data_IF_766223858650
#
_entry.id   IF_766223858650
#
_cell.length_a   1.000
_cell.length_b   1.000
_cell.length_c   1.000
_cell.angle_alpha   90.00
_cell.angle_beta   90.00
_cell.angle_gamma   90.00
#
_symmetry.space_group_name_H-M   'P 1'
#
loop_
_entity.id
_entity.type
_entity.pdbx_description
1 polymer ?
#
# COMPACT_ATOMS: atom_id res chain seq x y z
N UNK A 1 12.18 -29.15 25.78
CA UNK A 1 11.20 -30.54 25.17
C UNK A 1 9.71 -29.53 24.78
N UNK A 2 9.25 -28.61 25.58
CA UNK A 2 7.84 -27.58 25.22
C UNK A 2 8.35 -26.83 24.15
N UNK A 3 9.43 -26.10 23.56
CA UNK A 3 10.27 -25.52 23.05
C UNK A 3 9.89 -26.00 21.33
N UNK A 4 9.79 -27.19 21.32
CA UNK A 4 9.45 -27.94 19.65
C UNK A 4 8.03 -27.79 18.96
N UNK A 5 7.07 -28.08 19.61
CA UNK A 5 5.91 -27.88 19.45
C UNK A 5 5.35 -26.75 18.16
N UNK A 6 5.81 -26.13 18.98
CA UNK A 6 5.74 -24.18 18.84
C UNK A 6 6.79 -23.96 17.07
N UNK A 7 8.05 -25.37 17.27
CA UNK A 7 8.47 -24.80 15.75
C UNK A 7 8.16 -25.10 14.73
N UNK A 8 6.95 -26.22 14.46
CA UNK A 8 6.17 -26.57 13.54
C UNK A 8 5.10 -25.23 12.95
N UNK A 9 4.64 -24.83 14.23
CA UNK A 9 3.72 -23.67 13.34
C UNK A 9 4.29 -22.98 12.67
N UNK A 10 5.88 -22.79 12.57
CA UNK A 10 6.54 -21.62 11.80
C UNK A 10 6.92 -22.04 10.67
N UNK A 11 7.39 -23.89 11.07
CA UNK A 11 7.72 -24.90 9.35
C UNK A 11 6.79 -24.68 8.72
N UNK A 12 5.28 -24.53 9.56
CA UNK A 12 4.26 -24.94 8.20
C UNK A 12 3.73 -23.56 7.53
N UNK A 13 4.34 -22.41 8.43
CA UNK A 13 3.95 -21.23 7.00
C UNK A 13 4.60 -21.43 6.09
N UNK A 14 5.99 -21.99 5.71
CA UNK A 14 6.62 -21.86 4.34
C UNK A 14 6.07 -23.44 3.75
N UNK A 15 5.47 -24.28 4.40
CA UNK A 15 5.04 -25.67 3.79
C UNK A 15 3.75 -25.74 2.89
N UNK A 16 2.58 -24.69 3.12
CA UNK A 16 1.64 -24.52 2.44
C UNK A 16 1.60 -23.86 1.25
N UNK A 17 2.01 -23.34 1.12
CA UNK A 17 3.09 -21.77 -0.04
C UNK A 17 3.43 -22.68 -1.21
N UNK A 18 4.24 -23.54 -1.23
CA UNK A 18 5.30 -24.41 -1.61
C UNK A 18 5.28 -25.52 -2.16
N UNK A 19 4.16 -26.57 -1.78
CA UNK A 19 3.73 -27.81 -1.62
C UNK A 19 3.19 -28.12 -3.34
N UNK A 20 2.41 -27.07 -3.68
CA UNK A 20 2.33 -27.07 -4.73
C UNK A 20 3.08 -26.93 -6.04
N UNK A 21 4.23 -26.13 -5.88
CA UNK A 21 5.23 -26.28 -6.89
C UNK A 21 6.29 -27.12 -7.34
N UNK A 22 6.58 -27.86 -5.62
CA UNK A 22 7.83 -28.68 -5.36
C UNK A 22 7.29 -30.63 -5.25
N UNK A 23 7.85 -31.10 -5.29
CA UNK A 23 7.84 -32.70 -6.03
C UNK A 23 7.51 -32.98 -4.14
N UNK A 24 7.00 -34.14 -4.21
CA UNK A 24 6.50 -34.95 -2.77
C UNK A 24 7.62 -35.27 -1.66
N UNK A 25 8.54 -35.91 -2.47
CA UNK A 25 10.03 -35.91 -1.88
C UNK A 25 10.50 -35.24 -1.11
N UNK A 26 10.46 -33.32 -1.37
CA UNK A 26 11.06 -32.75 -0.07
C UNK A 26 10.34 -32.47 0.40
N UNK A 27 9.21 -32.76 1.26
CA UNK A 27 8.11 -32.95 2.10
C UNK A 27 8.04 -34.36 3.08
N UNK A 28 9.05 -35.36 2.45
CA UNK A 28 8.93 -36.58 3.46
C UNK A 28 9.84 -36.44 4.46
N UNK A 29 10.74 -35.94 4.88
CA UNK A 29 11.56 -35.75 5.97
C UNK A 29 10.56 -34.70 7.52
N UNK A 30 9.35 -34.19 6.55
CA UNK A 30 8.27 -33.91 7.80
C UNK A 30 7.56 -34.99 8.49
N UNK A 31 7.60 -36.37 7.57
CA UNK A 31 6.91 -37.15 8.59
C UNK A 31 8.08 -37.94 9.89
N UNK A 32 9.19 -37.96 9.49
CA UNK A 32 10.64 -38.49 10.29
C UNK A 32 10.63 -37.06 11.63
N UNK A 33 10.36 -36.40 11.33
CA UNK A 33 9.47 -35.01 12.64
C UNK A 33 8.65 -35.89 13.32
N UNK A 34 7.06 -35.68 12.43
CA UNK A 34 5.95 -36.13 12.87
C UNK A 34 6.14 -37.43 13.70
N UNK A 35 6.62 -38.35 13.47
CA UNK A 35 6.92 -39.40 14.36
C UNK A 35 8.12 -39.15 15.63
N UNK A 36 9.04 -38.43 15.59
CA UNK A 36 9.78 -38.03 16.89
C UNK A 36 8.99 -37.26 17.71
N UNK A 37 8.34 -36.50 17.73
CA UNK A 37 7.56 -35.34 18.48
C UNK A 37 6.13 -35.86 18.63
N UNK A 38 5.44 -36.94 17.98
CA UNK A 38 4.16 -37.10 18.47
C UNK A 38 4.21 -39.27 18.26
N UNK A 39 5.24 -40.01 19.47
CA UNK A 39 5.08 -41.05 19.71
C UNK A 39 4.22 -41.40 19.80
N UNK A 40 3.74 -42.60 18.80
CA UNK A 40 2.14 -43.33 18.87
C UNK A 40 1.89 -44.47 19.86
N UNK A 41 2.44 -44.36 21.13
CA UNK A 41 2.53 -44.54 22.15
C UNK A 41 1.05 -43.61 23.03
N UNK A 42 1.26 -42.81 22.88
CA UNK A 42 0.62 -41.64 23.44
C UNK A 42 -0.60 -41.50 23.20
N UNK A 43 -1.59 -41.08 24.01
CA UNK A 43 -3.26 -41.26 23.33
C UNK A 43 -3.48 -39.84 22.67
N UNK A 44 -4.42 -39.93 21.38
CA UNK A 44 -5.10 -39.16 20.31
C UNK A 44 -5.18 -37.74 20.85
N UNK A 45 -4.69 -37.07 20.41
CA UNK A 45 -4.44 -35.09 20.59
C UNK A 45 -6.31 -34.75 20.50
N UNK A 46 -6.26 -34.45 21.92
CA UNK A 46 -8.25 -33.69 21.88
C UNK A 46 -7.84 -32.51 20.99
N UNK A 47 -9.52 -32.46 20.61
CA UNK A 47 -9.76 -31.01 19.53
C UNK A 47 -9.18 -29.62 20.59
N UNK A 48 -8.66 -28.61 20.77
CA UNK A 48 -8.35 -27.56 21.26
C UNK A 48 -9.07 -26.38 21.36
N UNK A 49 -9.54 -25.67 21.73
CA UNK A 49 -10.46 -24.63 22.13
C UNK A 49 -10.21 -23.77 20.63
N UNK A 50 -11.17 -23.26 19.73
CA UNK A 50 -11.25 -22.73 18.51
C UNK A 50 -11.40 -21.56 18.85
N UNK A 51 -11.91 -20.97 20.26
CA UNK A 51 -11.84 -19.70 20.49
C UNK A 51 -10.48 -19.13 20.88
N UNK A 52 -9.68 -19.72 20.72
CA UNK A 52 -8.14 -18.97 20.71
C UNK A 52 -7.35 -19.17 19.88
N UNK A 53 -6.53 -18.15 19.50
CA UNK A 53 -5.95 -18.23 18.22
C UNK A 53 -4.22 -19.11 18.26
N UNK A 54 -4.02 -19.86 19.42
CA UNK A 54 -3.10 -20.93 19.52
C UNK A 54 -3.75 -22.51 18.90
N UNK A 55 -5.13 -22.49 18.61
CA UNK A 55 -5.57 -23.68 17.86
C UNK A 55 -5.10 -23.89 16.29
N UNK A 56 -4.82 -22.87 16.07
CA UNK A 56 -3.91 -23.19 14.89
C UNK A 56 -3.25 -23.36 14.67
N UNK A 57 -1.95 -23.48 15.80
CA UNK A 57 -0.62 -23.84 16.01
C UNK A 57 -1.18 -25.66 15.98
N UNK A 58 -1.89 -25.74 17.19
CA UNK A 58 -1.96 -26.99 17.43
C UNK A 58 -2.90 -28.12 16.20
N UNK A 59 -3.33 -27.26 15.75
CA UNK A 59 -4.00 -28.45 14.33
C UNK A 59 -3.20 -28.16 13.55
N UNK A 60 -1.95 -27.47 13.84
CA UNK A 60 -0.89 -27.40 12.19
C UNK A 60 -0.48 -28.85 11.44
N UNK A 61 0.05 -29.87 12.22
CA UNK A 61 0.44 -30.80 12.02
C UNK A 61 -0.61 -32.06 11.51
N UNK A 62 -2.19 -31.46 11.54
CA UNK A 62 -3.14 -32.31 11.05
C UNK A 62 -3.12 -31.22 9.51
N UNK A 63 -3.37 -30.46 9.72
CA UNK A 63 -3.13 -29.69 8.48
C UNK A 63 -2.16 -29.63 7.44
N UNK A 64 -0.42 -30.24 7.95
CA UNK A 64 0.74 -30.61 7.06
C UNK A 64 -0.20 -31.86 6.28
N UNK A 65 -1.08 -32.73 7.56
CA UNK A 65 -0.49 -34.26 6.41
C UNK A 65 -1.95 -34.08 5.63
N UNK A 66 -3.21 -33.19 5.25
CA UNK A 66 -3.74 -32.95 4.73
C UNK A 66 -3.60 -32.42 3.11
N UNK A 67 -2.58 -31.82 3.67
CA UNK A 67 -1.52 -31.22 2.39
C UNK A 67 -0.72 -32.27 1.90
N UNK A 68 -0.51 -32.90 2.58
CA UNK A 68 0.49 -34.09 2.01
C UNK A 68 -0.23 -35.06 1.30
N UNK A 69 -1.69 -35.40 2.39
CA UNK A 69 -2.48 -36.61 1.54
C UNK A 69 -2.85 -35.97 0.02
N UNK A 70 -3.59 -35.43 -0.07
CA UNK A 70 -3.77 -34.28 -1.21
C UNK A 70 -2.13 -33.89 -2.27
N UNK A 71 -1.19 -33.95 -2.17
CA UNK A 71 -0.53 -33.86 -2.78
C UNK A 71 0.21 -35.51 -3.56
N UNK A 72 0.22 -36.24 -2.53
CA UNK A 72 0.25 -37.36 -3.33
C UNK A 72 -0.92 -38.01 -4.32
N UNK A 73 -2.12 -37.83 -3.86
CA UNK A 73 -3.44 -37.83 -4.96
C UNK A 73 -2.98 -37.56 -5.94
N UNK A 74 -2.71 -36.10 -6.33
CA UNK A 74 -2.85 -35.60 -7.12
C UNK A 74 -1.15 -35.82 -8.22
N UNK A 75 -0.56 -36.85 -7.53
CA UNK A 75 1.25 -36.97 -8.10
C UNK A 75 1.06 -38.49 -8.15
N UNK A 76 -0.30 -39.05 -8.30
CA UNK A 76 -1.05 -40.28 -8.83
C UNK A 76 0.19 -41.23 -7.50
N UNK A 77 0.81 -41.00 -6.08
CA UNK A 77 1.49 -42.54 -5.96
C UNK A 77 0.38 -43.24 -5.44
N UNK A 78 1.02 -44.80 -5.72
CA UNK A 78 0.04 -45.72 -5.71
C UNK A 78 -0.47 -45.69 -3.46
N UNK A 79 0.43 -45.17 -3.17
CA UNK A 79 0.06 -45.21 -1.73
C UNK A 79 -1.18 -44.20 -1.22
N UNK A 80 -1.56 -45.03 -0.38
CA UNK A 80 -3.03 -44.65 0.00
C UNK A 80 -2.72 -44.14 1.41
N UNK A 81 -2.15 -42.94 1.81
CA UNK A 81 -1.63 -42.90 3.19
C UNK A 81 -2.87 -41.98 4.03
N UNK A 82 -2.75 -43.38 5.22
CA UNK A 82 -3.89 -43.07 5.91
C UNK A 82 -3.99 -41.45 7.25
N UNK A 83 -5.02 -41.48 7.57
CA UNK A 83 -4.81 -40.07 8.69
C UNK A 83 -4.24 -40.73 9.97
N UNK A 84 -2.68 -40.67 10.82
CA UNK A 84 -2.30 -41.32 11.44
C UNK A 84 -3.50 -41.06 13.20
N UNK A 85 -3.89 -42.33 13.68
CA UNK A 85 -5.00 -42.47 15.12
C UNK A 85 -5.04 -41.18 15.84
N UNK A 86 -3.23 -40.66 16.24
CA UNK A 86 -3.32 -39.58 17.01
C UNK A 86 -4.05 -37.69 16.37
N UNK A 87 -3.75 -37.72 14.72
CA UNK A 87 -4.42 -36.98 14.68
C UNK A 87 -5.96 -36.61 13.80
N UNK A 88 -6.31 -38.04 14.00
CA UNK A 88 -8.06 -38.76 14.17
C UNK A 88 -9.10 -37.89 14.00
N UNK A 89 -9.25 -37.53 15.28
CA UNK A 89 -9.90 -36.26 16.43
C UNK A 89 -9.90 -34.89 15.69
N UNK A 90 -8.41 -34.42 15.08
CA UNK A 90 -8.64 -32.77 14.49
C UNK A 90 -9.05 -32.85 13.14
N UNK A 91 -8.75 -34.68 11.97
CA UNK A 91 -9.41 -34.04 10.93
C UNK A 91 -10.59 -34.49 10.59
N UNK A 92 -10.93 -35.40 11.64
CA UNK A 92 -12.59 -35.25 11.86
C UNK A 92 -13.49 -34.03 12.45
N UNK A 93 -13.10 -33.40 12.97
CA UNK A 93 -13.35 -32.15 13.17
C UNK A 93 -13.19 -31.15 12.27
N UNK A 94 -12.31 -31.23 11.03
CA UNK A 94 -12.25 -30.25 10.09
C UNK A 94 -12.95 -30.83 9.14
N UNK A 95 -13.14 -32.34 9.01
CA UNK A 95 -14.21 -32.41 7.78
C UNK A 95 -15.57 -32.31 8.31
N UNK A 96 -15.84 -32.73 9.30
CA UNK A 96 -17.37 -32.00 9.87
C UNK A 96 -17.60 -30.26 9.55
N UNK A 97 -16.68 -30.02 9.69
CA UNK A 97 -16.96 -27.71 9.61
C UNK A 97 -17.05 -27.72 8.42
N UNK A 98 -15.97 -28.58 7.08
CA UNK A 98 -16.27 -28.66 5.86
C UNK A 98 -17.10 -28.54 5.05
N UNK A 99 -18.41 -29.91 5.61
CA UNK A 99 -19.27 -30.54 5.07
C UNK A 99 -20.35 -30.43 6.36
N UNK A 100 -20.86 -28.73 6.72
CA UNK A 100 -21.38 -28.99 7.53
C UNK A 100 -22.78 -29.44 7.27
N UNK A 101 -23.31 -30.24 8.23
CA UNK A 101 -24.86 -30.73 8.32
C UNK A 101 -25.52 -29.70 8.32
N UNK A 102 -26.50 -29.24 7.40
CA UNK A 102 -27.98 -28.63 6.60
C UNK A 102 -27.05 -27.42 5.43
N UNK A 103 -26.32 -27.97 5.15
CA UNK A 103 -25.85 -26.16 4.41
C UNK A 103 -25.77 -24.70 4.84
N UNK A 104 -25.62 -24.84 5.99
CA UNK A 104 -25.36 -23.65 6.88
C UNK A 104 -24.21 -22.73 6.36
N UNK A 105 -24.86 -21.37 5.98
CA UNK A 105 -23.54 -20.60 5.46
C UNK A 105 -22.81 -20.82 6.24
N UNK A 106 -21.27 -21.09 6.21
CA UNK A 106 -20.39 -20.62 6.92
C UNK A 106 -20.01 -19.06 7.17
N UNK A 107 -20.01 -18.21 8.29
CA UNK A 107 -20.24 -17.28 8.64
C UNK A 107 -19.05 -17.05 9.91
N UNK A 108 -18.30 -15.71 9.29
CA UNK A 108 -16.89 -15.38 10.51
C UNK A 108 -17.63 -15.16 11.60
N UNK A 109 -17.51 -15.73 12.71
CA UNK A 109 -17.74 -15.54 14.30
C UNK A 109 -16.72 -14.87 14.70
N UNK A 110 -16.79 -15.29 15.93
CA UNK A 110 -15.75 -14.49 17.44
C UNK A 110 -14.83 -15.78 17.52
N UNK A 111 -14.88 -16.75 16.57
CA UNK A 111 -13.84 -18.29 16.45
C UNK A 111 -12.65 -18.59 15.43
N UNK A 112 -12.01 -19.13 15.18
CA UNK A 112 -10.58 -19.81 14.64
C UNK A 112 -11.16 -20.75 13.74
N UNK A 113 -12.61 -20.94 13.10
CA UNK A 113 -12.98 -22.55 12.75
C UNK A 113 -12.68 -21.94 11.34
N UNK A 114 -12.90 -20.54 10.78
CA UNK A 114 -12.71 -20.38 9.16
C UNK A 114 -11.13 -20.26 9.12
N UNK A 115 -10.24 -19.57 9.95
CA UNK A 115 -8.95 -19.89 9.90
C UNK A 115 -8.10 -21.44 9.73
N UNK A 116 -8.77 -22.34 10.51
CA UNK A 116 -7.89 -23.33 10.70
C UNK A 116 -8.64 -23.85 9.24
N UNK A 117 -9.85 -23.86 8.38
CA UNK A 117 -10.16 -24.51 7.19
C UNK A 117 -9.57 -24.02 6.40
N UNK A 118 -9.44 -22.66 5.87
CA UNK A 118 -8.43 -21.93 5.32
C UNK A 118 -7.34 -22.30 5.37
N UNK A 119 -6.56 -22.77 6.43
CA UNK A 119 -5.17 -23.03 6.65
C UNK A 119 -5.25 -24.65 6.11
N UNK A 120 -6.32 -25.71 6.67
CA UNK A 120 -6.32 -27.15 6.35
C UNK A 120 -6.69 -27.32 4.85
N UNK A 121 -7.03 -26.49 3.90
CA UNK A 121 -7.40 -26.69 2.43
C UNK A 121 -7.32 -25.98 1.54
N UNK A 122 -6.50 -24.93 1.97
CA UNK A 122 -5.67 -24.31 1.29
C UNK A 122 -4.94 -24.68 -0.07
N UNK A 123 -4.88 -25.90 -0.24
CA UNK A 123 -4.51 -26.71 -1.91
C UNK A 123 -5.48 -27.59 -2.34
N UNK A 124 -6.96 -27.48 -1.69
CA UNK A 124 -7.68 -28.02 -2.17
C UNK A 124 -9.18 -27.24 -2.41
N UNK A 125 -9.08 -27.20 -4.09
CA UNK A 125 -10.23 -26.22 -4.39
C UNK A 125 -11.45 -26.18 -4.51
N UNK A 126 -11.82 -27.44 -4.17
CA UNK A 126 -12.92 -28.14 -3.52
C UNK A 126 -13.64 -27.46 -2.30
N UNK A 127 -12.73 -27.44 -1.64
CA UNK A 127 -13.14 -26.91 -0.15
C UNK A 127 -12.71 -25.67 0.03
N UNK A 128 -11.72 -25.29 -0.33
CA UNK A 128 -10.92 -23.97 -0.22
C UNK A 128 -11.98 -22.43 -0.20
N UNK A 129 -12.72 -23.17 -1.28
CA UNK A 129 -13.63 -21.78 -2.10
C UNK A 129 -14.55 -21.32 -1.02
N UNK A 130 -15.13 -22.04 -0.42
CA UNK A 130 -16.23 -21.48 0.40
C UNK A 130 -15.69 -21.00 2.05
N UNK A 131 -14.54 -21.38 2.72
CA UNK A 131 -14.18 -20.16 4.17
C UNK A 131 -13.27 -19.22 3.64
N UNK A 132 -12.52 -19.11 2.34
CA UNK A 132 -12.24 -17.81 1.90
C UNK A 132 -12.90 -16.83 1.88
N UNK A 133 -14.38 -17.50 0.72
CA UNK A 133 -15.25 -16.65 0.55
C UNK A 133 -16.13 -15.55 1.83
N UNK A 134 -15.84 -17.05 2.68
CA UNK A 134 -16.92 -16.42 4.15
C UNK A 134 -15.82 -14.89 4.79
N UNK A 135 -14.28 -14.98 4.53
CA UNK A 135 -13.69 -13.98 4.80
C UNK A 135 -13.66 -12.75 4.32
N UNK A 136 -13.57 -12.88 2.31
CA UNK A 136 -14.09 -11.88 1.54
C UNK A 136 -15.07 -11.57 1.69
N UNK A 137 -16.26 -11.86 2.38
CA UNK A 137 -17.76 -11.03 2.55
C UNK A 137 -17.44 -10.72 3.82
N UNK A 138 -16.95 -10.41 4.81
CA UNK A 138 -16.94 -9.69 6.16
C UNK A 138 -16.52 -8.82 5.72
N UNK A 139 -15.31 -8.81 4.61
CA UNK A 139 -14.61 -7.31 4.55
C UNK A 139 -14.96 -6.44 3.30
N UNK A 140 -15.92 -6.96 2.46
CA UNK A 140 -16.47 -6.76 1.12
C UNK A 140 -18.05 -6.09 1.68
N UNK A 141 -18.69 -6.70 2.19
CA UNK A 141 -20.08 -6.71 2.79
C UNK A 141 -21.12 -7.54 1.81
N UNK A 142 -22.19 -7.92 2.07
CA UNK A 142 -23.07 -7.97 0.77
C UNK A 142 -23.84 -6.97 0.12
N UNK A 143 -23.74 -7.56 -1.12
CA UNK A 143 -24.92 -6.40 -1.86
C UNK A 143 -26.06 -6.25 -1.73
N UNK A 144 -26.57 -7.16 -1.01
CA UNK A 144 -27.89 -7.13 -0.18
C UNK A 144 -28.27 -5.89 0.53
N UNK A 145 -26.96 -5.64 1.55
CA UNK A 145 -26.96 -5.08 2.73
C UNK A 145 -26.35 -3.56 2.03
N UNK A 146 -27.19 -2.79 2.59
CA UNK A 146 -26.63 -1.27 1.90
C UNK A 146 -25.57 -0.43 2.72
N UNK A 147 -25.02 -1.15 3.67
CA UNK A 147 -24.13 -0.27 4.73
C UNK A 147 -22.29 -1.44 4.44
N UNK A 148 -21.83 -0.59 3.94
CA UNK A 148 -20.60 -1.16 3.86
C UNK A 148 -19.77 -1.35 5.10
N UNK A 149 -19.16 -2.60 5.11
CA UNK A 149 -18.59 -2.96 6.68
C UNK A 149 -17.33 -2.30 6.89
N UNK A 150 -17.22 -1.94 8.31
CA UNK A 150 -16.43 -1.23 9.34
C UNK A 150 -15.30 -1.74 9.88
N UNK A 151 -15.85 -2.70 9.98
CA UNK A 151 -14.57 -4.12 11.15
C UNK A 151 -13.54 -4.48 10.20
N UNK A 152 -12.49 -4.36 10.19
CA UNK A 152 -11.61 -5.12 9.45
C UNK A 152 -11.26 -6.45 10.49
N UNK A 153 -10.73 -7.33 9.56
CA UNK A 153 -9.74 -8.65 10.32
C UNK A 153 -8.60 -7.73 11.02
N UNK A 154 -8.91 -8.17 12.22
CA UNK A 154 -8.20 -8.16 13.37
C UNK A 154 -6.55 -8.88 13.00
N UNK A 155 -5.37 -8.42 13.39
CA UNK A 155 -4.33 -9.03 13.54
C UNK A 155 -3.90 -10.15 13.95
N UNK A 156 -4.68 -10.72 14.75
CA UNK A 156 -4.74 -11.93 15.78
C UNK A 156 -5.10 -13.34 14.32
N UNK A 157 -6.16 -12.55 13.80
CA UNK A 157 -6.78 -13.52 12.70
C UNK A 157 -6.06 -13.50 11.67
N UNK A 158 -5.43 -12.73 11.42
CA UNK A 158 -4.38 -12.41 10.33
C UNK A 158 -3.52 -13.44 10.54
N UNK A 159 -2.71 -12.93 11.45
CA UNK A 159 -1.44 -14.16 11.94
C UNK A 159 -2.09 -15.54 12.13
N UNK A 160 -3.06 -15.82 12.20
CA UNK A 160 -3.29 -17.00 12.41
C UNK A 160 -3.54 -18.11 11.41
N UNK A 161 -3.62 -17.01 9.95
CA UNK A 161 -3.76 -17.63 8.29
C UNK A 161 -2.22 -17.80 8.25
N UNK A 162 -2.34 -18.98 7.12
CA UNK A 162 -1.11 -19.61 6.49
C UNK A 162 -1.00 -18.43 5.88
N UNK A 163 0.53 -18.63 5.03
CA UNK A 163 0.84 -17.97 4.23
C UNK A 163 0.15 -17.55 2.82
N UNK A 164 -0.35 -19.30 2.19
CA UNK A 164 -1.17 -19.04 1.37
C UNK A 164 -2.65 -18.70 1.03
N UNK A 165 -2.99 -18.67 2.05
CA UNK A 165 -4.41 -18.25 2.62
C UNK A 165 -4.35 -16.59 2.52
N UNK A 166 -3.01 -16.01 3.09
CA UNK A 166 -3.00 -14.73 3.13
C UNK A 166 -2.86 -14.37 1.34
N UNK A 167 -1.90 -15.31 0.97
CA UNK A 167 -2.03 -14.90 -0.71
C UNK A 167 -3.09 -14.97 -1.41
N UNK A 168 -3.57 -15.64 -1.03
CA UNK A 168 -5.09 -16.13 -1.77
C UNK A 168 -6.42 -14.60 -1.29
N UNK A 169 -6.49 -14.55 0.11
CA UNK A 169 -7.11 -13.29 0.24
C UNK A 169 -6.72 -12.18 -0.23
N UNK A 170 -5.31 -11.63 -0.08
CA UNK A 170 -4.34 -10.52 -1.70
C UNK A 170 -5.35 -10.82 -2.43
N UNK A 171 -5.14 -11.58 -3.35
CA UNK A 171 -5.64 -12.20 -4.55
C UNK A 171 -7.08 -11.93 -5.00
N UNK A 172 -7.81 -12.14 -3.89
CA UNK A 172 -9.55 -12.18 -3.69
C UNK A 172 -9.56 -10.39 -3.80
N UNK A 173 -9.12 -9.45 -3.00
CA UNK A 173 -9.01 -8.15 -2.85
C UNK A 173 -8.56 -7.76 -4.04
N UNK A 174 -7.65 -7.74 -4.70
CA UNK A 174 -6.69 -7.10 -5.70
C UNK A 174 -7.88 -7.54 -6.82
N UNK A 175 -8.29 -8.84 -7.30
CA UNK A 175 -8.96 -9.08 -8.12
C UNK A 175 -10.23 -7.78 -7.84
N UNK A 176 -10.98 -7.83 -6.85
CA UNK A 176 -12.47 -7.40 -6.92
C UNK A 176 -11.92 -6.16 -6.94
N UNK A 177 -11.11 -5.16 -6.43
CA UNK A 177 -10.44 -3.52 -6.27
C UNK A 177 -10.53 -3.46 -7.79
N UNK A 178 -9.87 -4.17 -8.71
CA UNK A 178 -9.70 -4.12 -10.12
C UNK A 178 -10.95 -4.33 -10.57
N UNK A 179 -11.69 -4.97 -10.37
CA UNK A 179 -13.07 -5.10 -11.00
C UNK A 179 -14.13 -3.92 -10.74
N UNK A 180 -14.03 -3.57 -9.36
CA UNK A 180 -14.67 -2.06 -9.28
C UNK A 180 -14.16 -0.60 -9.88
N UNK A 181 -12.82 -1.08 -9.82
CA UNK A 181 -12.15 0.20 -10.88
C UNK A 181 -12.57 0.33 -12.15
N UNK A 182 -12.72 -0.73 -13.20
CA UNK A 182 -13.28 -1.25 -14.46
C UNK A 182 -14.64 -1.14 -14.43
N UNK A 183 -15.56 -1.22 -13.79
CA UNK A 183 -16.40 -1.32 -13.92
C UNK A 183 -17.56 0.09 -13.31
N UNK A 184 -16.61 1.02 -13.49
CA UNK A 184 -17.18 2.36 -13.35
C UNK A 184 -18.13 2.58 -12.45
N UNK A 185 -18.43 1.52 -11.40
CA UNK A 185 -19.46 1.48 -10.32
C UNK A 185 -19.74 2.94 -9.71
N UNK A 186 -18.95 3.73 -9.12
CA UNK A 186 -18.99 4.99 -8.57
C UNK A 186 -18.72 4.38 -7.53
N UNK A 187 -18.70 3.13 -6.75
CA UNK A 187 -19.45 2.92 -5.78
C UNK A 187 -17.94 2.80 -4.57
N UNK A 188 -17.29 3.34 -3.26
CA UNK A 188 -16.35 3.69 -2.67
C UNK A 188 -15.94 1.99 -2.22
N UNK A 189 -14.51 1.54 -2.32
CA UNK A 189 -14.39 0.36 -1.25
C UNK A 189 -14.62 0.89 0.00
N UNK A 190 -15.02 -0.73 0.62
CA UNK A 190 -15.57 -0.31 1.86
C UNK A 190 -14.27 -0.48 2.92
N UNK A 191 -14.33 0.34 3.94
CA UNK A 191 -13.35 0.81 5.27
C UNK A 191 -12.47 -0.69 5.55
N UNK A 192 -13.53 -1.37 5.92
CA UNK A 192 -12.83 -2.79 6.38
C UNK A 192 -11.75 -3.43 5.41
N UNK A 193 -12.54 -3.52 4.46
CA UNK A 193 -11.46 -3.84 3.48
C UNK A 193 -9.72 -3.21 2.91
N UNK A 194 -10.07 -1.94 2.79
CA UNK A 194 -8.59 -1.11 2.81
C UNK A 194 -8.35 -1.26 3.93
N UNK A 195 -8.29 -1.02 4.73
CA UNK A 195 -7.97 -1.35 6.03
C UNK A 195 -7.64 -2.61 6.43
N UNK A 196 -8.17 -3.83 6.08
CA UNK A 196 -7.57 -5.09 5.97
C UNK A 196 -6.27 -5.60 5.01
N UNK A 197 -6.61 -5.01 3.74
CA UNK A 197 -5.96 -5.32 2.55
C UNK A 197 -4.31 -4.47 3.32
N UNK A 198 -4.36 -3.30 3.91
CA UNK A 198 -3.49 -2.80 4.36
C UNK A 198 -2.49 -3.26 5.91
N UNK A 199 -3.33 -3.97 6.37
CA UNK A 199 -2.70 -5.38 7.34
C UNK A 199 -1.90 -6.00 6.69
N UNK A 200 -2.50 -6.70 5.62
CA UNK A 200 -1.46 -7.73 4.56
C UNK A 200 -0.48 -7.31 4.17
N UNK A 201 -0.67 -5.67 3.23
CA UNK A 201 1.00 -5.27 3.05
C UNK A 201 1.78 -5.09 4.06
N UNK A 202 1.66 -5.69 5.18
CA UNK A 202 3.20 -5.11 6.23
C UNK A 202 3.42 -6.76 6.21
N UNK A 203 3.04 -8.33 5.78
CA UNK A 203 3.51 -9.52 6.03
C UNK A 203 4.85 -9.68 4.75
N UNK A 204 6.11 -9.71 4.89
CA UNK A 204 7.27 -9.58 4.35
C UNK A 204 7.28 -10.50 3.46
N UNK A 205 6.88 -11.60 3.71
CA UNK A 205 6.51 -13.20 3.38
C UNK A 205 5.89 -13.11 2.12
N UNK A 206 4.78 -12.26 1.94
CA UNK A 206 4.01 -12.43 0.78
C UNK A 206 4.17 -11.23 0.37
N UNK A 207 5.57 -10.04 -0.04
CA UNK A 207 6.17 -9.30 -0.67
C UNK A 207 5.99 -9.53 -2.19
N UNK A 208 5.71 -9.94 -3.09
CA UNK A 208 5.74 -10.70 -4.31
C UNK A 208 4.57 -9.83 -4.78
N UNK A 209 3.25 -10.92 -3.88
CA UNK A 209 1.76 -10.68 -3.78
C UNK A 209 1.28 -9.22 -3.36
N UNK A 210 2.13 -9.17 -2.13
CA UNK A 210 1.71 -7.24 -1.83
C UNK A 210 1.86 -6.38 -2.20
N UNK A 211 3.10 -5.99 -1.67
CA UNK A 211 3.74 -4.35 -1.97
C UNK A 211 4.31 -4.06 -3.24
N UNK A 212 4.61 -5.44 -3.63
CA UNK A 212 5.46 -5.49 -4.78
C UNK A 212 4.34 -5.23 -6.40
N UNK A 213 2.99 -6.14 -6.00
CA UNK A 213 1.92 -6.20 -6.27
C UNK A 213 1.00 -5.17 -6.27
N UNK A 214 1.15 -4.46 -5.30
CA UNK A 214 0.39 -2.98 -5.35
C UNK A 214 0.90 -1.96 -5.81
N UNK A 215 2.46 -2.21 -6.03
CA UNK A 215 2.88 -0.63 -7.15
C UNK A 215 3.14 -1.05 -8.34
N UNK A 216 3.59 -2.60 -8.77
CA UNK A 216 3.25 -2.59 -10.33
C UNK A 216 1.98 -3.17 -10.98
N UNK A 217 1.39 -3.38 -10.30
CA UNK A 217 -0.10 -4.07 -10.97
C UNK A 217 -1.25 -3.06 -10.53
N UNK A 218 -1.69 -3.22 -9.03
CA UNK A 218 -2.81 -2.54 -8.62
C UNK A 218 -2.60 -0.84 -9.43
N UNK A 219 -1.76 -0.51 -8.94
CA UNK A 219 -2.18 0.61 -9.09
C UNK A 219 -2.00 1.71 -10.20
N UNK A 220 -1.46 0.92 -11.36
CA UNK A 220 -0.98 1.57 -12.16
C UNK A 220 -2.65 0.80 -13.38
N UNK A 221 -2.70 0.02 -12.72
CA UNK A 221 -4.55 -0.52 -13.43
C UNK A 221 -5.76 -0.13 -13.04
N UNK A 222 -5.51 0.69 -11.90
CA UNK A 222 -6.93 1.24 -11.60
C UNK A 222 -6.37 2.76 -11.68
N UNK A 223 -5.28 3.32 -12.31
CA UNK A 223 -5.20 4.39 -12.87
C UNK A 223 -5.07 4.24 -14.33
N UNK A 224 -5.00 3.44 -14.96
CA UNK A 224 -5.31 3.29 -16.43
C UNK A 224 -6.68 3.05 -16.63
N UNK A 225 -7.84 2.56 -15.85
CA UNK A 225 -9.36 2.75 -15.79
C UNK A 225 -10.08 3.67 -15.61
N UNK A 226 -9.04 4.77 -15.01
CA UNK A 226 -9.38 6.57 -14.40
C UNK A 226 -10.37 6.32 -13.47
N UNK A 227 -10.11 5.61 -12.82
CA UNK A 227 -10.82 5.08 -11.02
C UNK A 227 -10.29 5.97 -10.17
N UNK A 228 -10.41 7.28 -10.25
CA UNK A 228 -9.86 8.59 -9.69
C UNK A 228 -10.00 8.34 -8.15
N UNK A 229 -11.33 8.13 -7.48
CA UNK A 229 -12.15 7.71 -6.28
C UNK A 229 -10.97 6.47 -5.23
N UNK A 230 -11.21 5.19 -6.37
CA UNK A 230 -10.15 4.38 -5.65
C UNK A 230 -8.46 4.75 -5.67
N UNK A 231 -8.40 5.48 -6.45
CA UNK A 231 -7.27 5.69 -6.60
C UNK A 231 -6.97 6.71 -4.99
N UNK A 232 -7.40 7.69 -4.81
CA UNK A 232 -7.33 8.16 -3.64
C UNK A 232 -7.31 7.70 -2.02
N UNK A 233 -8.53 6.48 -2.42
CA UNK A 233 -8.30 5.69 -1.46
C UNK A 233 -6.77 4.95 -1.13
N UNK A 234 -6.32 4.22 -2.34
CA UNK A 234 -5.08 3.68 -2.02
C UNK A 234 -3.87 4.46 -1.82
N UNK A 235 -3.89 5.61 -2.49
CA UNK A 235 -2.95 6.66 -1.69
C UNK A 235 -3.26 6.79 -0.36
N UNK A 236 -4.02 7.56 -0.31
CA UNK A 236 -4.49 7.38 1.50
C UNK A 236 -4.27 6.23 2.31
N UNK A 237 -4.47 4.93 1.70
CA UNK A 237 -3.95 4.03 2.73
C UNK A 237 -2.37 3.94 2.80
N UNK A 238 -1.99 4.06 1.98
CA UNK A 238 -0.44 4.37 2.00
C UNK A 238 0.05 4.97 3.27
N UNK A 239 0.07 6.52 2.48
CA UNK A 239 0.26 7.45 3.46
C UNK A 239 0.00 7.64 4.93
N UNK A 240 -1.12 6.39 5.35
CA UNK A 240 -1.46 6.57 6.79
C UNK A 240 -1.84 5.50 7.67
N UNK A 241 -1.29 4.29 6.71
CA UNK A 241 -1.54 3.03 7.20
C UNK A 241 -0.25 2.01 7.11
N UNK A 242 0.65 2.27 6.21
CA UNK A 242 1.65 2.09 5.53
C UNK A 242 3.16 2.28 6.37
N UNK A 243 3.04 2.11 7.58
CA UNK A 243 4.45 2.43 8.67
C UNK A 243 5.77 1.92 7.92
N UNK A 244 6.08 0.56 7.51
CA UNK A 244 7.38 -0.12 7.26
C UNK A 244 7.42 -1.07 5.89
N UNK A 245 7.55 0.25 4.78
CA UNK A 245 7.86 -0.33 3.70
C UNK A 245 9.42 -0.05 3.43
N UNK A 246 9.93 -0.72 2.68
CA UNK A 246 11.31 -0.41 2.76
C UNK A 246 11.77 0.76 1.26
N UNK A 247 12.19 1.33 1.92
CA UNK A 247 12.71 2.68 0.61
C UNK A 247 12.89 2.34 -0.53
N UNK A 248 13.12 1.29 -1.23
CA UNK A 248 13.06 1.41 -2.79
C UNK A 248 11.99 1.33 -3.14
N UNK A 249 10.97 0.47 -2.33
CA UNK A 249 9.21 0.92 -2.54
C UNK A 249 8.56 2.33 -2.49
N UNK A 250 9.69 3.04 -1.85
CA UNK A 250 8.79 4.51 -1.33
C UNK A 250 9.34 5.07 -2.54
N UNK A 251 10.61 5.32 -2.86
CA UNK A 251 10.65 5.65 -4.21
C UNK A 251 10.41 5.41 -5.51
N UNK A 252 9.71 4.08 -5.44
CA UNK A 252 9.15 3.50 -7.01
C UNK A 252 7.67 4.15 -6.88
N UNK A 253 7.41 4.21 -5.98
CA UNK A 253 5.96 5.29 -5.22
C UNK A 253 5.86 6.75 -5.89
N UNK A 254 6.96 7.08 -5.15
CA UNK A 254 7.35 9.07 -5.53
C UNK A 254 7.56 8.71 -6.89
N UNK A 255 8.49 8.21 -7.75
CA UNK A 255 8.00 7.95 -9.27
C UNK A 255 6.82 7.88 -10.25
N UNK A 256 6.04 7.33 -9.21
CA UNK A 256 4.56 7.19 -10.22
C UNK A 256 4.08 8.52 -9.65
N UNK A 257 3.85 8.66 -8.56
CA UNK A 257 3.34 10.51 -8.00
C UNK A 257 3.76 11.16 -9.07
N UNK A 258 4.79 10.98 -9.19
CA UNK A 258 5.28 12.74 -10.53
C UNK A 258 4.51 12.35 -11.39
N UNK A 259 4.91 11.17 -11.91
CA UNK A 259 4.12 10.78 -13.17
C UNK A 259 2.44 11.30 -13.43
N UNK A 260 2.01 11.21 -12.41
CA UNK A 260 0.69 10.84 -12.55
C UNK A 260 0.12 12.75 -12.02
N UNK A 261 1.05 13.50 -11.66
CA UNK A 261 0.38 14.79 -11.37
C UNK A 261 0.94 15.54 -12.16
N UNK A 262 1.33 14.65 -13.64
CA UNK A 262 1.83 15.74 -14.76
C UNK A 262 0.64 15.32 -15.65
N UNK A 263 -0.26 14.93 -15.86
CA UNK A 263 -1.41 14.40 -16.29
C UNK A 263 -2.39 15.79 -15.80
N UNK A 264 -3.59 16.34 -17.27
CA UNK A 264 -4.04 17.69 -17.19
C UNK A 264 -5.64 17.07 -16.61
N UNK A 265 -5.65 15.65 -16.63
CA UNK A 265 -7.31 14.82 -15.98
C UNK A 265 -7.30 14.60 -15.07
N UNK A 266 -6.16 14.48 -13.99
CA UNK A 266 -5.98 14.42 -12.53
C UNK A 266 -6.49 15.60 -11.84
N UNK A 267 -6.98 16.45 -12.30
CA UNK A 267 -7.34 18.23 -11.69
C UNK A 267 -8.56 18.31 -11.11
N UNK A 268 -8.74 16.81 -10.36
CA UNK A 268 -9.76 17.47 -9.67
C UNK A 268 -8.53 17.62 -8.08
N UNK A 269 -9.17 19.09 -7.79
CA UNK A 269 -8.28 19.58 -6.38
C UNK A 269 -7.84 18.41 -5.42
N UNK A 270 -8.91 17.64 -4.63
CA UNK A 270 -8.42 16.97 -3.95
C UNK A 270 -7.56 15.35 -4.50
N UNK A 271 -7.48 15.34 -5.75
CA UNK A 271 -6.66 14.23 -5.81
C UNK A 271 -5.29 14.62 -6.12
N UNK A 272 -4.95 15.91 -6.81
CA UNK A 272 -3.79 17.10 -6.75
C UNK A 272 -3.36 16.79 -5.36
N UNK A 273 -3.88 17.23 -4.03
CA UNK A 273 -3.58 17.68 -2.82
C UNK A 273 -3.35 15.89 -2.44
N UNK A 274 -4.04 14.80 -2.51
CA UNK A 274 -3.39 13.30 -2.33
C UNK A 274 -2.09 12.95 -2.70
N UNK A 275 -2.39 13.31 -3.94
CA UNK A 275 -0.75 12.97 -4.97
C UNK A 275 0.32 13.60 -3.97
N UNK A 276 0.23 15.35 -3.81
CA UNK A 276 1.37 15.76 -3.35
C UNK A 276 1.40 15.93 -2.07
N UNK A 277 0.66 15.44 -1.04
CA UNK A 277 0.74 15.12 0.30
C UNK A 277 1.40 13.82 0.45
N UNK A 278 0.84 12.85 -0.25
CA UNK A 278 1.67 11.33 -0.32
C UNK A 278 3.27 11.76 -0.68
N UNK A 279 3.29 12.05 -1.88
CA UNK A 279 4.73 12.37 -2.07
C UNK A 279 5.31 12.87 -1.32
N UNK A 280 5.10 14.32 -0.45
CA UNK A 280 5.75 15.07 0.69
C UNK A 280 5.79 13.78 1.64
N UNK A 281 5.30 12.86 1.53
CA UNK A 281 5.38 11.93 3.24
C UNK A 281 6.46 11.39 3.07
N UNK A 282 6.70 10.52 1.37
CA UNK A 282 7.50 9.90 0.89
C UNK A 282 8.84 10.38 0.88
N UNK A 283 8.76 11.91 0.25
CA UNK A 283 10.19 12.45 0.68
C UNK A 283 10.67 12.49 2.02
N UNK A 284 9.69 13.08 2.80
CA UNK A 284 10.07 13.41 4.49
C UNK A 284 10.62 12.33 4.69
N UNK A 285 9.74 11.05 4.94
CA UNK A 285 9.71 9.62 5.47
C UNK A 285 11.02 9.16 5.41
N UNK A 286 12.21 8.92 4.26
CA UNK A 286 13.49 8.92 4.16
C UNK A 286 14.20 8.38 5.06
N UNK A 287 15.18 7.00 5.54
CA UNK A 287 15.52 7.29 6.51
C UNK A 287 17.08 7.70 5.86
N UNK A 288 18.11 8.83 6.62
CA UNK A 288 19.03 9.59 6.47
C UNK A 288 19.73 8.23 5.37
N UNK A 289 20.40 7.34 5.96
CA UNK A 289 21.21 5.90 5.80
C UNK A 289 20.59 5.31 4.04
N UNK A 290 19.44 5.66 4.06
CA UNK A 290 18.91 5.19 3.00
C UNK A 290 18.85 5.96 1.56
N UNK A 291 18.41 7.33 2.07
CA UNK A 291 18.72 8.22 0.68
C UNK A 291 20.01 8.12 -0.47
N UNK A 292 21.02 7.93 0.26
CA UNK A 292 22.23 8.22 -0.64
C UNK A 292 21.79 6.43 -1.96
N UNK A 293 21.74 5.44 -0.89
CA UNK A 293 21.65 4.05 -1.66
C UNK A 293 20.43 4.13 -2.79
N UNK A 294 19.33 4.53 -2.16
CA UNK A 294 18.58 4.19 -3.09
C UNK A 294 17.99 5.87 -4.22
N UNK A 295 18.72 6.84 -4.21
CA UNK A 295 18.29 8.00 -4.99
C UNK A 295 19.70 7.57 -6.15
N UNK A 296 21.08 7.08 -5.81
CA UNK A 296 22.13 6.61 -6.28
C UNK A 296 21.48 5.73 -7.76
N UNK A 297 20.64 5.15 -7.53
CA UNK A 297 20.16 4.20 -8.34
C UNK A 297 19.23 5.27 -9.50
N UNK A 298 18.89 6.11 -9.51
CA UNK A 298 17.97 6.80 -9.74
C UNK A 298 19.01 8.37 -10.98
N UNK A 299 19.86 8.36 -10.05
CA UNK A 299 20.86 9.27 -10.89
C UNK A 299 20.89 9.30 -12.60
N UNK A 300 20.44 8.04 -13.10
CA UNK A 300 20.73 7.86 -14.44
C UNK A 300 19.68 8.69 -15.20
N UNK A 301 18.29 8.30 -14.76
CA UNK A 301 17.08 8.88 -15.41
C UNK A 301 16.18 10.02 -13.86
N UNK A 302 16.88 11.19 -13.74
CA UNK A 302 16.61 11.91 -12.32
C UNK A 302 15.52 12.77 -12.48
N UNK A 303 14.59 13.15 -14.28
CA UNK A 303 14.05 13.30 -14.02
C UNK A 303 12.28 12.41 -13.78
N UNK A 304 12.60 11.25 -13.41
CA UNK A 304 11.79 10.56 -13.01
C UNK A 304 11.21 10.83 -11.28
N UNK A 305 12.21 11.25 -10.37
CA UNK A 305 12.29 10.93 -8.74
C UNK A 305 11.82 12.98 -8.99
N UNK A 306 12.16 13.89 -9.79
CA UNK A 306 11.90 15.43 -9.57
C UNK A 306 10.83 15.85 -10.18
N UNK A 307 9.98 16.77 -9.45
CA UNK A 307 8.40 17.21 -9.45
C UNK A 307 8.81 17.95 -10.44
N UNK A 308 8.38 18.20 -11.78
CA UNK A 308 8.13 18.85 -12.87
C UNK A 308 7.59 20.45 -12.66
N UNK A 309 6.63 20.54 -11.91
CA UNK A 309 5.60 21.57 -11.27
C UNK A 309 5.65 22.23 -10.01
N UNK A 310 6.03 21.05 -9.01
CA UNK A 310 5.95 21.51 -7.83
C UNK A 310 6.89 21.85 -7.15
N UNK A 311 7.30 23.12 -6.65
CA UNK A 311 8.66 23.58 -6.33
C UNK A 311 8.44 22.55 -5.09
N UNK A 312 7.52 22.75 -4.05
CA UNK A 312 7.70 22.73 -2.44
C UNK A 312 8.28 21.19 -2.27
N UNK A 313 7.17 20.12 -3.32
CA UNK A 313 8.41 19.05 -3.20
C UNK A 313 9.76 18.72 -3.62
N UNK A 314 10.17 19.44 -4.42
CA UNK A 314 11.62 19.42 -4.87
C UNK A 314 12.53 20.64 -3.87
N UNK A 315 11.29 21.64 -3.42
CA UNK A 315 12.42 21.73 -1.87
C UNK A 315 12.57 21.16 -0.80
N UNK A 316 11.36 20.31 -0.52
CA UNK A 316 11.62 19.45 0.59
C UNK A 316 12.24 17.85 0.15
N UNK A 317 12.57 17.43 -1.06
CA UNK A 317 13.66 16.57 -1.55
C UNK A 317 15.34 17.41 -1.39
N UNK A 318 15.35 18.28 -1.70
CA UNK A 318 16.52 19.58 -1.28
C UNK A 318 17.42 19.18 0.06
N UNK A 319 15.80 19.75 1.18
CA UNK A 319 15.83 19.19 2.72
C UNK A 319 16.15 17.75 2.91
N UNK A 320 15.70 17.02 2.47
CA UNK A 320 16.18 15.76 2.90
C UNK A 320 17.70 15.14 2.64
N UNK A 321 17.90 15.76 1.30
CA UNK A 321 19.34 15.55 0.39
C UNK A 321 20.13 16.15 1.33
N UNK A 322 20.06 17.46 2.35
CA UNK A 322 21.15 17.87 3.23
C UNK A 322 20.84 17.45 4.19
N UNK A 323 19.77 16.75 4.84
CA UNK A 323 19.61 16.19 5.91
C UNK A 323 20.41 15.21 5.98
N UNK A 324 20.28 14.32 5.27
CA UNK A 324 20.74 12.66 4.99
C UNK A 324 22.45 13.15 4.83
N UNK A 325 23.02 13.66 4.09
CA UNK A 325 24.33 13.82 3.70
C UNK A 325 25.08 14.40 5.38
N UNK A 326 24.38 15.69 5.90
CA UNK A 326 24.50 15.82 7.19
C UNK A 326 25.00 14.36 8.43
N UNK A 327 23.86 13.90 8.26
CA UNK A 327 23.67 12.78 9.24
C UNK A 327 24.90 11.82 8.92
N UNK A 328 25.01 11.07 7.68
CA UNK A 328 26.31 10.15 7.25
C UNK A 328 27.47 10.91 7.19
N UNK A 329 27.51 12.10 7.01
CA UNK A 329 29.02 12.58 6.81
C UNK A 329 29.80 12.24 5.33
N UNK A 330 28.71 11.90 4.39
CA UNK A 330 28.80 12.14 3.01
C UNK A 330 29.39 13.50 2.32
N UNK A 331 29.95 13.91 1.33
CA UNK A 331 30.86 14.65 0.22
C UNK A 331 29.80 15.40 0.32
N UNK A 332 28.74 15.05 -0.41
CA UNK A 332 27.62 15.31 -0.67
C UNK A 332 27.49 15.91 -2.68
N UNK A 333 29.12 15.56 -2.63
CA UNK A 333 28.42 15.42 -4.49
C UNK A 333 27.99 14.57 -5.35
N UNK A 334 27.51 13.38 -4.90
CA UNK A 334 26.77 12.21 -5.12
C UNK A 334 25.47 12.87 -6.35
N UNK A 335 25.25 14.27 -4.98
CA UNK A 335 23.53 14.44 -5.41
C UNK A 335 23.57 15.90 -6.52
N UNK A 336 24.75 16.44 -7.05
CA UNK A 336 25.13 17.23 -8.03
C UNK A 336 24.21 17.23 -8.94
N UNK A 337 24.07 16.26 -10.24
CA UNK A 337 23.38 15.49 -10.97
C UNK A 337 21.77 16.36 -10.97
N UNK A 338 21.54 15.98 -9.51
CA UNK A 338 19.69 15.70 -9.15
C UNK A 338 20.16 17.28 -8.98
N UNK A 339 20.65 17.89 -8.13
CA UNK A 339 19.97 19.54 -7.71
C UNK A 339 20.13 20.46 -9.35
N UNK A 340 21.11 19.98 -9.98
CA UNK A 340 21.45 20.86 -11.41
C UNK A 340 19.76 20.21 -11.95
N UNK A 341 19.02 19.02 -12.06
CA UNK A 341 17.71 18.66 -12.88
C UNK A 341 16.71 19.29 -11.87
N UNK A 342 17.04 19.29 -10.59
CA UNK A 342 15.86 20.14 -9.64
C UNK A 342 15.92 21.81 -10.12
N UNK A 343 16.80 22.17 -10.05
CA UNK A 343 17.19 23.69 -10.43
C UNK A 343 16.53 23.67 -11.70
N UNK A 344 16.65 22.93 -12.93
CA UNK A 344 15.83 22.99 -14.12
C UNK A 344 14.77 23.11 -14.38
N UNK A 345 14.19 22.21 -13.85
CA UNK A 345 12.58 21.95 -13.18
C UNK A 345 12.24 23.13 -12.21
N UNK A 346 12.43 23.40 -11.14
CA UNK A 346 11.74 24.36 -10.30
C UNK A 346 12.82 25.31 -10.11
N UNK A 347 13.10 26.58 -10.78
CA UNK A 347 14.17 27.41 -10.65
C UNK A 347 13.91 28.08 -9.46
N UNK A 348 14.54 27.56 -8.23
CA UNK A 348 14.25 28.48 -6.37
C UNK A 348 15.86 28.87 -6.12
N UNK A 349 15.10 29.61 -5.24
CA UNK A 349 16.37 30.11 -3.78
C UNK A 349 16.02 30.02 -2.55
N UNK A 350 17.15 29.80 -1.96
CA UNK A 350 17.10 29.42 -0.21
C UNK A 350 17.32 30.69 0.48
N UNK A 351 16.84 30.95 1.84
CA UNK A 351 17.51 32.35 2.29
C UNK A 351 18.51 31.88 3.06
N UNK A 352 19.42 32.83 3.74
CA UNK A 352 20.48 33.23 3.83
C UNK A 352 21.21 31.83 5.15
N UNK A 353 20.01 31.92 6.22
CA UNK A 353 19.60 31.40 7.02
C UNK A 353 19.75 29.76 7.15
N UNK A 354 18.64 29.40 6.03
CA UNK A 354 18.79 27.79 5.98
C UNK A 354 20.25 27.33 5.31
N UNK A 355 20.66 27.84 4.02
CA UNK A 355 21.52 27.50 3.59
C UNK A 355 22.86 27.66 4.50
N UNK A 356 23.28 28.77 5.42
CA UNK A 356 24.37 28.34 6.46
C UNK A 356 23.74 27.18 7.42
N UNK A 357 23.07 26.50 7.27
CA UNK A 357 22.70 24.53 7.94
C UNK A 357 22.71 23.86 6.58
N UNK A 358 23.26 24.25 5.69
CA UNK A 358 23.41 23.31 4.39
C UNK A 358 25.05 22.62 4.95
N UNK A 359 25.47 21.07 4.06
CA UNK A 359 26.33 20.78 3.95
C UNK A 359 27.01 21.62 2.77
N UNK A 360 28.44 21.90 2.81
CA UNK A 360 29.28 22.42 1.80
C UNK A 360 28.88 22.43 0.77
N UNK A 361 28.85 21.37 0.09
CA UNK A 361 28.87 21.22 -1.43
C UNK A 361 27.50 21.77 -1.91
N UNK A 362 26.16 21.26 -1.19
CA UNK A 362 25.29 22.33 -1.26
C UNK A 362 25.15 23.26 -1.06
N UNK A 363 25.37 24.24 -0.15
CA UNK A 363 25.60 25.02 -0.07
C UNK A 363 26.45 26.37 -1.37
N UNK A 364 27.48 25.47 -1.56
CA UNK A 364 27.98 26.01 -2.77
C UNK A 364 27.72 25.87 -3.99
N UNK A 365 26.49 25.29 -4.26
CA UNK A 365 25.95 24.75 -5.71
C UNK A 365 25.01 25.82 -5.44
N UNK A 366 24.21 26.02 -4.26
CA UNK A 366 22.76 27.17 -4.81
C UNK A 366 23.58 28.52 -4.66
N UNK A 367 24.88 28.78 -3.84
CA UNK A 367 25.32 30.07 -3.88
C UNK A 367 26.30 30.09 -5.78
N UNK A 368 26.30 28.82 -6.50
CA UNK A 368 26.38 29.27 -8.14
C UNK A 368 25.56 29.29 -8.89
N UNK A 369 24.39 28.49 -8.57
CA UNK A 369 22.86 28.47 -9.41
C UNK A 369 21.68 29.68 -8.98
N UNK A 370 22.82 30.86 -8.67
CA UNK A 370 21.86 31.87 -8.05
C UNK A 370 20.61 32.09 -8.96
N UNK A 371 19.32 32.07 -8.52
CA UNK A 371 18.14 32.37 -9.49
C UNK A 371 17.75 33.96 -9.01
N UNK A 372 17.42 34.76 -9.64
CA UNK A 372 17.00 36.15 -9.81
C UNK A 372 15.64 36.41 -8.63
N UNK A 373 16.04 37.13 -8.03
CA UNK A 373 14.79 37.30 -6.84
C UNK A 373 13.82 38.49 -7.35
N UNK A 374 12.68 37.87 -7.43
CA UNK A 374 11.23 38.32 -7.71
C UNK A 374 11.15 39.86 -6.71
N UNK A 375 11.19 40.95 -7.63
CA UNK A 375 11.12 42.60 -6.96
C UNK A 375 9.44 42.54 -6.39
N UNK A 376 9.83 42.71 -5.13
CA UNK A 376 8.54 43.33 -3.95
C UNK A 376 7.74 44.55 -4.70
N UNK A 377 8.54 45.44 -5.27
CA UNK A 377 7.51 46.43 -5.73
C UNK A 377 7.49 46.53 -7.05
N UNK A 378 7.79 45.19 -7.91
CA UNK A 378 7.06 44.86 -9.36
C UNK A 378 5.85 44.16 -8.96
N UNK A 379 6.08 42.98 -7.91
CA UNK A 379 5.11 42.34 -7.73
C UNK A 379 4.04 42.92 -7.33
N UNK A 380 4.10 44.26 -6.18
CA UNK A 380 3.09 45.04 -5.65
C UNK A 380 2.64 45.73 -6.93
N UNK A 381 2.83 46.44 -7.82
CA UNK A 381 2.45 46.96 -8.81
C UNK A 381 1.43 46.32 -9.62
N UNK A 382 2.14 45.20 -10.25
CA UNK A 382 1.67 43.65 -10.91
C UNK A 382 0.43 43.48 -10.04
N UNK A 383 0.06 43.27 -8.84
CA UNK A 383 -1.28 43.42 -8.15
C UNK A 383 -2.39 44.52 -8.41
N UNK A 384 -1.66 45.55 -7.90
CA UNK A 384 -2.44 46.66 -8.10
C UNK A 384 -3.15 46.87 -9.93
N UNK A 385 -2.38 46.86 -10.45
CA UNK A 385 -3.06 47.11 -11.97
C UNK A 385 -3.60 45.76 -12.56
N UNK A 386 -3.66 44.55 -11.58
CA UNK A 386 -4.78 43.62 -12.45
C UNK A 386 -6.14 44.19 -11.09
N UNK A 387 -5.64 44.09 -10.13
CA UNK A 387 -6.91 44.94 -9.17
C UNK A 387 -7.80 45.74 -9.81
N UNK A 388 -7.20 46.80 -10.42
CA UNK A 388 -7.72 47.88 -10.98
C UNK A 388 -8.01 47.14 -12.75
N UNK A 389 -7.69 46.40 -13.71
CA UNK A 389 -8.19 45.86 -14.53
C UNK A 389 -9.62 45.01 -14.02
N UNK A 390 -9.36 44.27 -12.71
CA UNK A 390 -10.74 43.19 -12.38
C UNK A 390 -12.26 44.56 -12.44
N UNK A 391 -11.90 45.75 -11.62
CA UNK A 391 -13.00 46.44 -11.46
C UNK A 391 -13.50 47.52 -12.65
N UNK A 392 -12.75 47.54 -13.43
CA UNK A 392 -13.34 47.94 -14.75
C UNK A 392 -13.51 47.23 -15.68
N UNK A 393 -13.19 45.51 -15.67
CA UNK A 393 -14.07 44.80 -16.35
C UNK A 393 -15.73 44.55 -15.99
N UNK A 394 -16.56 44.60 -17.20
CA UNK A 394 -18.06 44.37 -16.33
C UNK A 394 -18.65 43.22 -17.36
N UNK A 395 -17.52 42.60 -18.12
CA UNK A 395 -18.28 41.16 -18.87
C UNK A 395 -17.55 39.99 -18.17
N UNK A 396 -18.39 39.38 -17.53
CA UNK A 396 -18.27 38.22 -16.89
C UNK A 396 -17.20 36.84 -17.67
N UNK A 397 -17.26 36.95 -19.39
CA UNK A 397 -16.77 35.95 -20.37
C UNK A 397 -15.08 36.68 -20.04
N UNK A 398 -14.86 37.61 -20.73
CA UNK A 398 -13.54 38.83 -20.44
C UNK A 398 -12.60 38.34 -19.23
N UNK A 399 -13.40 38.24 -18.48
CA UNK A 399 -12.70 38.38 -17.02
C UNK A 399 -12.63 37.13 -17.01
N UNK A 400 -13.23 35.90 -17.16
CA UNK A 400 -12.89 34.62 -16.94
C UNK A 400 -11.74 34.00 -18.01
N UNK A 401 -11.75 35.00 -19.37
CA UNK A 401 -10.67 34.53 -19.95
C UNK A 401 -9.64 35.09 -19.98
N UNK A 402 -9.31 36.19 -19.43
CA UNK A 402 -8.27 37.14 -18.55
C UNK A 402 -7.46 36.41 -17.41
N UNK A 403 -8.67 36.09 -16.66
CA UNK A 403 -8.02 35.93 -15.21
C UNK A 403 -7.89 34.29 -15.25
N UNK A 404 -8.40 33.31 -15.93
CA UNK A 404 -8.92 31.67 -15.86
C UNK A 404 -7.98 30.81 -16.94
N UNK A 405 -6.72 32.00 -17.85
CA UNK A 405 -5.81 31.16 -19.17
C UNK A 405 -5.11 30.23 -18.26
N UNK A 406 -4.66 29.27 -18.67
CA UNK A 406 -3.14 28.42 -18.24
C UNK A 406 -2.26 30.00 -18.65
N UNK A 407 -0.97 29.90 -17.78
CA UNK A 407 -0.35 30.77 -17.93
C UNK A 407 0.08 32.02 -17.37
N UNK A 408 -1.06 32.14 -17.02
CA UNK A 408 -1.37 34.08 -16.45
C UNK A 408 -0.46 34.17 -15.46
N UNK A 409 -0.08 35.09 -15.02
CA UNK A 409 0.67 35.55 -13.42
C UNK A 409 -0.28 35.20 -12.62
N UNK A 410 0.13 34.42 -11.70
CA UNK A 410 -0.56 33.61 -10.34
C UNK A 410 -0.52 34.67 -9.25
N UNK A 411 -1.49 35.36 -9.66
CA UNK A 411 -2.04 36.38 -8.38
C UNK A 411 -3.18 36.76 -8.04
N UNK A 412 -4.19 35.72 -8.75
CA UNK A 412 -5.46 35.79 -8.47
C UNK A 412 -5.59 35.91 -6.79
N UNK A 413 -4.91 34.64 -5.88
CA UNK A 413 -5.43 35.10 -4.69
C UNK A 413 -4.99 36.21 -4.24
N UNK A 414 -4.11 36.96 -4.32
CA UNK A 414 -3.90 38.31 -4.08
C UNK A 414 -4.71 39.62 -4.51
N UNK A 415 -5.39 38.76 -5.62
CA UNK A 415 -7.14 40.20 -6.17
C UNK A 415 -8.09 39.01 -5.11
N UNK A 416 -7.83 38.16 -4.91
CA UNK A 416 -9.14 37.85 -4.05
C UNK A 416 -9.22 38.34 -2.35
N UNK A 417 -7.50 38.41 -1.84
CA UNK A 417 -7.50 39.21 -0.76
C UNK A 417 -7.96 40.51 -0.86
N UNK A 418 -7.12 41.35 -1.47
CA UNK A 418 -7.60 42.80 -2.26
C UNK A 418 -9.41 42.91 -1.88
N UNK A 419 -10.00 42.17 -3.00
CA UNK A 419 -11.38 42.18 -3.00
C UNK A 419 -12.30 42.11 -1.87
N UNK A 420 -11.60 41.20 -0.57
CA UNK A 420 -11.83 41.03 0.32
C UNK A 420 -11.89 42.39 1.59
N UNK A 421 -10.36 43.18 1.05
CA UNK A 421 -10.38 44.05 1.94
C UNK A 421 -11.02 45.15 1.77
N UNK A 422 -11.36 45.58 0.39
CA UNK A 422 -11.88 46.87 -0.13
C UNK A 422 -13.27 46.49 -0.23
N UNK A 423 -13.98 45.81 -0.57
CA UNK A 423 -15.40 45.65 -0.14
C UNK A 423 -15.87 44.61 0.79
N UNK A 424 -14.91 43.81 1.65
CA UNK A 424 -15.14 42.54 2.23
C UNK A 424 -16.72 41.64 1.68
N UNK A 425 -16.33 41.56 0.25
CA UNK A 425 -17.41 40.59 -0.37
C UNK A 425 -16.31 39.97 -1.65
N UNK A 426 -16.64 38.59 -2.10
CA UNK A 426 -16.22 37.85 -3.51
C UNK A 426 -17.35 37.77 -4.21
N UNK A 427 -16.98 37.93 -5.16
CA UNK A 427 -17.91 37.90 -6.66
C UNK A 427 -18.05 37.09 -6.78
N UNK A 428 -19.50 36.36 -7.25
CA UNK A 428 -19.57 34.57 -7.69
C UNK A 428 -18.86 34.83 -8.79
N UNK A 429 -18.46 35.67 -9.71
CA UNK A 429 -17.36 35.56 -11.25
C UNK A 429 -16.37 34.76 -10.40
N UNK A 430 -15.60 35.43 -9.48
CA UNK A 430 -13.96 34.89 -8.66
C UNK A 430 -14.51 33.17 -8.73
N UNK A 431 -15.72 32.32 -8.08
CA UNK A 431 -15.32 31.20 -8.39
C UNK A 431 -15.20 30.52 -9.19
N UNK A 432 -16.09 30.85 -10.40
CA UNK A 432 -15.79 30.51 -11.97
C UNK A 432 -14.28 30.43 -11.98
#
# INVERSE_FOLDING_TARGET
YLFSKNFFGKTYLLYTGSIQRNPLSNFLPVLKLYELLYPEEDQPLPVPDYNQPQCTRQMAMTCIWIHLIKKAQTEQSNNVWPVPNKLRAHHDFLQHLVVPPNNASLAMGNDYRIALLCNAYSTNQDYFSKPMAALVETIQGSTKSGSSPTSPLSMTVLDSLTVHSKMSLIHSIVTHVIKLAQGKSGMPLSPALVETYSRLLVYTEIESLGIKGFLNQLLPQVYKSHAWGTLYTLLEMFSYRMHHIHPHYRVQLLSHLHSLAAVPQANQTQLHLCVESTALRLITGLGSRDVQQELARFLAEPKTIVSAESEELNRALVLTLARATHVTGADGTWCHELLATIAQSTPHAWAPQTLDCFPRALAEFFTQHAVPKENKQQLKKAVEEENRKWASMNNENDIMAHFGVPGAPPLFLCLLWKMLLETNHISPIAYK
#
